data_IF_949351069404
#
_entry.id   IF_949351069404
#
_cell.length_a   1.000
_cell.length_b   1.000
_cell.length_c   1.000
_cell.angle_alpha   90.00
_cell.angle_beta   90.00
_cell.angle_gamma   90.00
#
_symmetry.space_group_name_H-M   'P 1'
#
loop_
_entity.id
_entity.type
_entity.pdbx_description
1 polymer ?
#
# COMPACT_ATOMS: atom_id res chain seq x y z
N UNK A 1 -26.14 -19.80 1.70
CA UNK A 1 -24.76 -19.61 1.36
C UNK A 1 -23.45 -19.41 2.82
N UNK A 2 -22.60 -19.62 2.69
CA UNK A 2 -21.60 -18.96 3.56
C UNK A 2 -22.12 -17.20 4.14
N UNK A 3 -21.68 -17.29 4.96
CA UNK A 3 -22.17 -15.61 5.56
C UNK A 3 -20.60 -14.75 5.24
N UNK A 4 -20.13 -14.00 4.74
CA UNK A 4 -19.75 -13.53 4.06
C UNK A 4 -18.49 -12.87 5.49
N UNK A 5 -17.49 -13.06 5.45
CA UNK A 5 -16.30 -13.01 6.74
C UNK A 5 -15.92 -11.45 6.94
N UNK A 6 -15.69 -11.17 7.97
CA UNK A 6 -15.11 -9.64 8.10
C UNK A 6 -13.24 -10.07 9.62
N UNK A 7 -13.21 -9.70 8.40
CA UNK A 7 -11.26 -9.67 8.98
C UNK A 7 -10.91 -8.59 9.82
N UNK A 8 -10.57 -8.57 11.14
CA UNK A 8 -10.41 -7.07 11.87
C UNK A 8 -9.37 -7.02 12.58
N UNK A 9 -8.62 -6.35 12.13
CA UNK A 9 -7.11 -5.87 12.79
C UNK A 9 -7.45 -4.65 14.03
N UNK A 10 -7.10 -5.46 15.25
CA UNK A 10 -7.18 -4.44 16.39
C UNK A 10 -6.77 -3.62 16.77
N UNK A 11 -5.36 -3.99 16.12
CA UNK A 11 -4.17 -2.87 16.51
C UNK A 11 -4.12 -1.95 15.76
N UNK A 12 -4.94 -1.70 14.70
CA UNK A 12 -4.90 -0.83 13.48
C UNK A 12 -5.53 0.76 13.88
N UNK A 13 -4.79 1.39 13.73
CA UNK A 13 -4.78 2.89 14.03
C UNK A 13 -4.44 3.20 15.07
N UNK A 14 -3.30 2.87 15.90
CA UNK A 14 -2.50 2.60 16.88
C UNK A 14 -3.61 2.34 18.20
N UNK A 15 -4.39 1.04 17.95
CA UNK A 15 -5.50 0.19 18.73
C UNK A 15 -6.73 1.10 18.83
N UNK A 16 -6.78 1.99 18.18
CA UNK A 16 -8.24 2.78 17.85
C UNK A 16 -9.63 1.74 16.97
N UNK A 17 -9.44 0.74 16.40
CA UNK A 17 -10.29 -0.13 15.78
C UNK A 17 -10.37 -0.81 16.66
N UNK A 18 -10.00 -1.28 17.63
CA UNK A 18 -10.13 -2.04 18.80
C UNK A 18 -11.45 -1.50 19.79
N UNK A 19 -10.83 0.23 19.84
CA UNK A 19 -11.92 0.53 20.55
C UNK A 19 -13.39 1.34 19.91
N UNK A 20 -13.40 1.24 18.91
CA UNK A 20 -14.18 1.15 17.70
C UNK A 20 -15.17 -0.01 17.29
N UNK A 21 -14.69 -0.69 17.66
CA UNK A 21 -15.11 -2.21 16.56
C UNK A 21 -16.65 -2.23 16.80
N UNK A 22 -17.10 -1.91 18.38
CA UNK A 22 -18.81 -2.31 18.20
C UNK A 22 -19.49 -1.26 17.57
N UNK A 23 -19.25 -0.32 17.50
CA UNK A 23 -19.99 0.67 17.02
C UNK A 23 -19.83 0.78 15.41
N UNK A 24 -18.65 -0.14 14.64
CA UNK A 24 -18.27 -0.60 13.34
C UNK A 24 -19.04 -1.85 13.06
N UNK A 25 -19.10 -2.70 13.77
CA UNK A 25 -20.15 -4.00 13.78
C UNK A 25 -21.36 -4.06 13.84
N UNK A 26 -22.16 -2.94 14.71
CA UNK A 26 -23.45 -2.27 14.71
C UNK A 26 -23.88 -1.50 12.97
N UNK A 27 -22.65 -0.71 12.73
CA UNK A 27 -23.27 0.21 11.73
C UNK A 27 -23.32 -0.92 10.10
N UNK A 28 -21.95 -1.77 10.53
CA UNK A 28 -22.38 -3.30 9.07
C UNK A 28 -23.47 -3.99 9.30
N UNK A 29 -23.75 -4.59 10.69
CA UNK A 29 -25.31 -5.15 10.59
C UNK A 29 -26.37 -4.11 10.49
N UNK A 30 -26.17 -2.89 10.69
CA UNK A 30 -27.81 -2.58 10.29
C UNK A 30 -27.48 -1.67 8.68
N UNK A 31 -26.44 -2.09 8.11
CA UNK A 31 -26.56 -1.48 6.67
C UNK A 31 -26.03 -2.53 5.68
N UNK A 32 -25.35 -3.38 6.19
CA UNK A 32 -24.70 -4.65 5.20
C UNK A 32 -26.21 -5.99 5.52
N UNK A 33 -25.91 -5.89 6.69
CA UNK A 33 -26.56 -7.31 7.15
C UNK A 33 -25.76 -8.59 8.19
N UNK A 34 -25.96 -9.85 7.97
CA UNK A 34 -25.69 -11.12 8.57
C UNK A 34 -23.99 -11.19 8.06
N UNK A 35 -23.02 -11.13 9.21
CA UNK A 35 -21.63 -11.95 8.48
C UNK A 35 -20.98 -12.64 9.80
N UNK A 36 -19.52 -12.96 9.82
CA UNK A 36 -18.94 -13.81 10.37
C UNK A 36 -18.04 -13.06 10.76
N UNK A 37 -17.09 -13.12 11.80
CA UNK A 37 -15.82 -12.14 12.67
C UNK A 37 -14.60 -13.13 12.89
N UNK A 38 -13.37 -12.73 12.61
CA UNK A 38 -12.30 -12.96 12.93
C UNK A 38 -11.72 -11.99 13.33
N UNK A 39 -10.71 -11.91 14.63
CA UNK A 39 -9.66 -10.90 14.49
C UNK A 39 -7.89 -11.99 14.61
N UNK A 40 -7.13 -10.32 13.68
CA UNK A 40 -6.01 -10.92 13.77
C UNK A 40 -4.85 -10.83 15.00
N UNK A 41 -4.27 -11.28 15.40
CA UNK A 41 -3.30 -11.61 16.22
C UNK A 41 -1.98 -11.21 16.05
N UNK A 42 -1.29 -10.74 14.77
CA UNK A 42 -0.12 -10.58 14.46
C UNK A 42 -0.07 -10.05 12.59
N UNK A 43 1.08 -9.38 12.59
CA UNK A 43 1.21 -9.04 11.32
C UNK A 43 1.35 -10.35 10.22
N UNK A 44 1.01 -10.74 9.01
CA UNK A 44 0.34 -11.79 8.38
C UNK A 44 -0.52 -12.54 8.38
N UNK A 45 -1.55 -11.91 9.51
CA UNK A 45 -2.40 -13.11 9.78
C UNK A 45 -3.57 -13.05 9.27
N UNK A 46 -3.53 -11.48 8.82
CA UNK A 46 -5.40 -11.35 7.60
C UNK A 46 -5.06 -12.04 6.36
N UNK A 47 -3.85 -12.37 5.77
CA UNK A 47 -3.37 -12.96 4.57
C UNK A 47 -3.52 -14.37 4.74
N UNK A 48 -3.29 -15.12 5.86
CA UNK A 48 -3.77 -16.84 6.44
C UNK A 48 -5.12 -16.41 6.49
N UNK A 49 -5.94 -16.18 7.05
CA UNK A 49 -7.35 -15.78 7.55
C UNK A 49 -8.17 -15.74 6.17
N UNK A 50 -7.54 -14.79 5.18
CA UNK A 50 -8.07 -14.93 4.47
C UNK A 50 -8.16 -15.97 3.23
N UNK A 51 -7.25 -16.73 2.95
CA UNK A 51 -6.68 -17.59 2.07
C UNK A 51 -7.70 -18.82 2.71
N UNK A 52 -7.71 -19.13 3.67
CA UNK A 52 -8.50 -19.97 4.36
C UNK A 52 -9.62 -19.69 4.19
N UNK A 53 -10.08 -18.92 4.27
CA UNK A 53 -12.01 -18.34 4.19
C UNK A 53 -12.17 -18.83 2.74
N UNK A 54 -11.41 -18.12 2.07
CA UNK A 54 -11.51 -18.35 0.29
C UNK A 54 -11.50 -19.73 -0.03
N UNK A 55 -10.63 -20.40 0.43
CA UNK A 55 -10.77 -21.71 0.35
C UNK A 55 -11.74 -22.48 0.55
N UNK A 56 -12.53 -22.31 1.71
CA UNK A 56 -13.71 -22.46 2.17
C UNK A 56 -14.45 -22.19 1.62
N UNK A 57 -14.57 -21.33 0.59
CA UNK A 57 -15.88 -20.82 -0.45
C UNK A 57 -16.22 -19.08 0.11
N UNK A 58 -15.89 -18.87 0.95
CA UNK A 58 -16.22 -17.72 1.42
C UNK A 58 -16.30 -16.48 0.15
N UNK A 59 -16.90 -16.14 0.10
CA UNK A 59 -17.61 -15.52 -1.26
C UNK A 59 -17.05 -13.92 -1.54
N UNK A 60 -17.19 -13.41 0.10
CA UNK A 60 -16.53 -11.75 0.19
C UNK A 60 -16.15 -11.91 1.75
N UNK A 61 -15.27 -11.17 1.41
CA UNK A 61 -14.33 -11.49 2.63
C UNK A 61 -13.58 -9.63 3.01
N UNK A 62 -14.07 -8.98 4.15
CA UNK A 62 -13.92 -7.72 4.41
C UNK A 62 -13.10 -7.33 5.41
N UNK A 63 -12.19 -6.93 4.70
CA UNK A 63 -10.71 -6.14 5.31
C UNK A 63 -11.14 -5.17 6.43
N UNK A 64 -11.27 -5.00 7.22
CA UNK A 64 -11.63 -4.16 8.42
C UNK A 64 -9.94 -3.81 9.28
N UNK A 65 -9.56 -2.97 8.63
CA UNK A 65 -8.19 -2.09 9.25
C UNK A 65 -7.51 -0.79 8.47
N UNK A 66 -6.32 -1.15 8.50
CA UNK A 66 -5.82 0.14 7.19
C UNK A 66 -5.28 -0.19 6.53
N UNK A 67 -4.20 0.55 5.29
CA UNK A 67 -3.94 0.07 4.14
C UNK A 67 -3.29 -1.49 4.51
N UNK A 68 -2.65 -1.72 5.29
CA UNK A 68 -1.72 -2.94 5.01
C UNK A 68 -3.01 -4.27 5.30
N UNK A 69 -3.72 -4.29 6.30
CA UNK A 69 -4.60 -5.20 6.53
C UNK A 69 -5.33 -5.31 4.79
N UNK A 70 -5.66 -4.42 4.45
CA UNK A 70 -6.39 -4.30 3.42
C UNK A 70 -5.49 -5.03 2.21
N UNK A 71 -3.68 -4.84 2.33
CA UNK A 71 -3.03 -5.90 1.48
C UNK A 71 -3.04 -7.00 1.75
N UNK A 72 -2.68 -7.63 2.88
CA UNK A 72 -2.66 -8.71 3.87
C UNK A 72 -4.09 -9.40 3.42
N UNK A 73 -5.24 -8.95 3.10
CA UNK A 73 -6.62 -9.84 3.08
C UNK A 73 -6.74 -9.94 1.53
N UNK A 74 -5.99 -8.87 0.58
CA UNK A 74 -5.80 -9.09 -0.86
C UNK A 74 -4.70 -9.76 -1.01
N UNK A 75 -3.51 -10.24 -0.85
CA UNK A 75 -2.92 -11.20 -0.72
C UNK A 75 -3.68 -12.53 -0.51
N UNK A 76 -4.43 -12.90 0.64
CA UNK A 76 -4.54 -14.20 0.91
C UNK A 76 -5.60 -14.58 -0.52
N UNK A 77 -6.47 -13.80 -0.44
CA UNK A 77 -7.68 -13.97 -1.81
C UNK A 77 -6.75 -14.26 -2.99
N UNK A 78 -6.03 -13.35 -3.17
CA UNK A 78 -5.07 -13.65 -4.70
C UNK A 78 -4.45 -14.88 -4.94
N UNK A 79 -3.96 -15.40 -3.67
CA UNK A 79 -3.15 -16.97 -3.33
C UNK A 79 -3.86 -17.90 -2.98
N UNK A 80 -5.23 -18.18 -2.93
CA UNK A 80 -6.48 -18.77 -2.87
C UNK A 80 -6.58 -19.81 -4.03
N UNK A 81 -6.46 -18.35 -5.14
CA UNK A 81 -6.96 -18.60 -6.68
C UNK A 81 -8.20 -19.02 -6.75
N UNK A 82 -9.08 -18.60 -5.94
CA UNK A 82 -10.61 -18.60 -5.62
C UNK A 82 -10.79 -17.47 -6.45
N UNK A 83 -12.76 -17.11 -6.80
CA UNK A 83 -13.16 -15.85 -6.87
C UNK A 83 -14.25 -14.76 -6.20
N UNK A 84 -13.19 -15.10 -4.82
CA UNK A 84 -13.87 -14.28 -3.45
C UNK A 84 -13.50 -13.16 -3.82
N UNK A 85 -14.15 -11.87 -2.94
CA UNK A 85 -14.58 -10.82 -3.46
C UNK A 85 -13.53 -10.14 -2.00
N UNK A 86 -12.86 -8.86 -2.61
CA UNK A 86 -12.37 -8.17 -1.16
C UNK A 86 -13.21 -7.36 -0.82
N UNK A 87 -14.04 -7.34 0.25
CA UNK A 87 -14.73 -5.80 0.75
C UNK A 87 -13.54 -5.40 1.84
N UNK A 88 -14.02 -3.67 1.58
CA UNK A 88 -13.43 -2.53 2.71
C UNK A 88 -13.87 -2.30 3.24
N UNK A 89 -13.60 -2.15 4.67
CA UNK A 89 -14.33 -1.53 6.00
C UNK A 89 -13.27 -0.61 6.42
N UNK A 90 -13.55 0.62 6.25
CA UNK A 90 -12.44 1.28 6.84
C UNK A 90 -12.14 2.00 8.01
N UNK A 91 -11.28 1.36 8.53
CA UNK A 91 -10.83 1.43 10.38
C UNK A 91 -9.55 2.16 10.47
N UNK A 92 -9.00 2.57 9.67
CA UNK A 92 -7.24 2.62 9.70
C UNK A 92 -7.34 4.52 9.55
N UNK A 93 -5.71 4.81 10.07
CA UNK A 93 -5.44 6.17 9.53
C UNK A 93 -5.16 6.99 8.01
N UNK A 94 -4.98 5.49 7.39
CA UNK A 94 -4.30 6.23 5.63
C UNK A 94 -5.01 6.27 4.75
N UNK A 95 -5.29 5.12 4.23
CA UNK A 95 -6.61 3.84 3.44
C UNK A 95 -6.09 4.88 2.07
N UNK A 96 -5.56 4.76 1.40
CA UNK A 96 -4.63 5.35 0.13
C UNK A 96 -5.45 4.25 -0.81
N UNK A 97 -5.27 2.68 -0.67
CA UNK A 97 -5.94 2.12 -1.59
C UNK A 97 -7.69 2.45 -1.52
N UNK A 98 -8.22 2.35 -0.49
CA UNK A 98 -9.72 3.03 -0.67
C UNK A 98 -9.99 3.80 -1.13
N UNK A 99 -9.11 5.09 -1.51
CA UNK A 99 -9.29 6.69 -2.17
C UNK A 99 -9.24 6.18 -3.05
N UNK A 100 -8.40 5.36 -3.72
CA UNK A 100 -8.60 4.99 -5.31
C UNK A 100 -9.44 4.61 -5.88
N UNK A 101 -10.40 3.71 -4.83
CA UNK A 101 -11.76 3.23 -4.63
C UNK A 101 -12.62 3.89 -4.78
N UNK A 102 -12.38 5.25 -4.20
CA UNK A 102 -13.94 5.61 -4.17
C UNK A 102 -14.60 5.61 -3.04
N UNK A 103 -14.47 4.57 -2.23
CA UNK A 103 -14.95 4.15 -0.54
C UNK A 103 -15.12 5.24 0.30
N UNK A 104 -16.21 5.38 1.08
CA UNK A 104 -16.02 5.97 2.40
C UNK A 104 -15.30 5.65 3.12
N UNK A 105 -15.01 6.89 3.79
CA UNK A 105 -14.42 7.10 5.07
C UNK A 105 -15.03 6.67 6.67
N UNK A 106 -16.47 6.68 6.35
CA UNK A 106 -17.71 6.75 7.25
C UNK A 106 -17.58 5.00 6.87
N UNK A 107 -17.96 4.22 8.10
CA UNK A 107 -18.31 2.86 8.59
C UNK A 107 -19.70 2.53 7.71
N UNK A 108 -20.94 3.57 8.17
CA UNK A 108 -22.04 2.88 7.35
C UNK A 108 -22.32 3.54 5.94
N UNK A 109 -21.12 4.21 5.77
CA UNK A 109 -21.64 4.31 3.80
C UNK A 109 -20.82 3.25 3.09
N UNK A 110 -19.25 3.12 4.34
CA UNK A 110 -18.92 1.67 3.59
C UNK A 110 -19.57 0.70 3.73
N UNK A 111 -20.33 0.11 4.71
CA UNK A 111 -21.39 -0.85 4.86
C UNK A 111 -22.52 -0.61 3.89
N UNK A 112 -22.87 -0.02 3.19
CA UNK A 112 -23.69 0.60 2.18
C UNK A 112 -23.30 -0.13 1.26
N UNK A 113 -22.33 0.28 0.45
CA UNK A 113 -21.67 0.03 -0.10
C UNK A 113 -21.18 -1.18 -0.64
N UNK A 114 -20.55 -2.31 1.04
CA UNK A 114 -20.37 -3.35 0.71
C UNK A 114 -21.63 -4.68 -0.01
N UNK A 115 -22.90 -3.57 0.46
CA UNK A 115 -24.53 -4.54 0.26
C UNK A 115 -24.92 -4.30 -1.19
N UNK A 116 -25.16 -2.56 -1.23
CA UNK A 116 -25.36 -2.42 -2.97
C UNK A 116 -24.28 -1.83 -3.45
N UNK A 117 -23.14 -2.02 -3.57
CA UNK A 117 -22.18 -1.88 -4.25
C UNK A 117 -21.69 -2.79 -5.81
N UNK A 118 -21.19 -2.57 -6.35
CA UNK A 118 -20.54 -3.15 -7.58
C UNK A 118 -19.38 -4.26 -7.60
N UNK A 119 -19.10 -5.14 -8.09
CA UNK A 119 -17.70 -5.90 -8.32
C UNK A 119 -16.92 -5.63 -9.65
N UNK A 120 -15.95 -5.02 -9.34
CA UNK A 120 -14.78 -4.48 -10.13
C UNK A 120 -13.62 -5.74 -10.28
N UNK A 121 -13.07 -6.51 -11.48
CA UNK A 121 -11.76 -6.87 -11.19
C UNK A 121 -11.04 -6.03 -11.86
N UNK A 122 -9.96 -5.68 -10.44
CA UNK A 122 -8.62 -4.79 -10.83
C UNK A 122 -7.73 -5.77 -11.06
N UNK A 123 -6.44 -5.30 -11.50
CA UNK A 123 -5.13 -5.70 -11.57
C UNK A 123 -4.23 -5.79 -10.25
N UNK A 124 -2.77 -6.50 -10.34
CA UNK A 124 -2.29 -6.15 -8.77
C UNK A 124 -0.73 -6.82 -9.42
N UNK A 125 -0.18 -6.25 -9.02
CA UNK A 125 1.76 -6.00 -9.65
C UNK A 125 2.13 -7.06 -8.41
N UNK A 126 2.58 -8.44 -9.04
CA UNK A 126 3.20 -9.51 -8.81
C UNK A 126 5.10 -8.93 -8.29
N UNK A 127 5.46 -9.16 -6.99
CA UNK A 127 6.45 -8.62 -6.45
C UNK A 127 7.57 -9.42 -5.97
N UNK A 128 8.56 -10.46 -6.65
CA UNK A 128 9.48 -10.93 -6.61
C UNK A 128 10.76 -10.44 -6.05
N UNK A 129 10.94 -10.38 -4.65
CA UNK A 129 12.20 -9.67 -3.65
C UNK A 129 12.78 -10.51 -2.88
N UNK A 130 14.01 -9.89 -2.45
CA UNK A 130 14.95 -11.04 -0.99
C UNK A 130 14.07 -10.76 0.24
N UNK A 131 13.49 -11.34 1.24
CA UNK A 131 13.41 -10.93 2.66
C UNK A 131 14.85 -10.68 3.76
N UNK A 132 14.65 -10.56 4.93
CA UNK A 132 15.61 -10.73 5.86
C UNK A 132 16.33 -11.72 5.85
N UNK A 133 15.39 -12.73 5.66
CA UNK A 133 15.97 -14.13 5.58
C UNK A 133 17.01 -14.84 4.64
N UNK A 134 17.04 -13.43 3.53
CA UNK A 134 18.23 -14.17 2.02
C UNK A 134 17.32 -15.10 1.68
N UNK A 135 15.91 -14.93 1.34
CA UNK A 135 15.09 -15.76 1.11
C UNK A 135 14.39 -15.38 -0.29
N UNK A 136 14.05 -15.82 -1.71
CA UNK A 136 12.88 -15.33 -2.57
C UNK A 136 11.62 -15.54 -1.77
N UNK A 137 10.81 -13.97 -2.18
CA UNK A 137 9.70 -14.10 -1.48
C UNK A 137 8.99 -13.46 -2.66
N UNK A 138 7.58 -13.90 -2.90
CA UNK A 138 6.61 -12.98 -3.56
C UNK A 138 5.45 -12.92 -2.45
N UNK A 139 5.41 -11.47 -3.08
CA UNK A 139 3.82 -10.92 -2.39
C UNK A 139 3.28 -10.08 -3.76
N UNK A 140 1.76 -9.54 -3.32
CA UNK A 140 1.16 -8.69 -4.60
C UNK A 140 0.88 -7.75 -4.11
N UNK A 141 1.29 -6.24 -4.51
CA UNK A 141 0.75 -5.19 -4.24
C UNK A 141 -0.55 -4.87 -5.15
N UNK A 142 -1.74 -4.33 -4.26
CA UNK A 142 -2.40 -3.59 -5.23
C UNK A 142 -2.87 -2.38 -5.36
N UNK A 143 -1.56 -1.55 -4.77
CA UNK A 143 -1.38 -0.19 -4.15
C UNK A 143 -0.35 0.37 -5.34
N UNK A 144 1.03 0.47 -4.37
CA UNK A 144 2.00 0.89 -4.62
C UNK A 144 3.13 0.22 -3.74
N UNK A 145 4.13 -0.17 -5.15
CA UNK A 145 4.98 -0.87 -4.69
C UNK A 145 6.26 0.17 -5.09
N UNK A 146 7.39 0.48 -4.30
CA UNK A 146 8.33 1.10 -4.14
C UNK A 146 9.38 0.61 -3.76
N UNK A 147 10.97 1.79 -3.68
CA UNK A 147 11.94 1.82 -3.35
C UNK A 147 12.67 2.85 -3.33
N UNK A 148 13.64 3.05 -1.99
CA UNK A 148 14.35 4.97 -2.38
C UNK A 148 13.92 5.61 -1.29
N UNK A 149 14.00 6.47 -1.20
CA UNK A 149 13.43 7.24 0.32
C UNK A 149 11.90 6.84 1.12
N UNK A 150 11.13 6.61 0.62
CA UNK A 150 10.25 6.00 1.14
C UNK A 150 10.14 5.10 2.43
N UNK A 151 10.50 4.25 1.75
CA UNK A 151 11.22 3.03 2.17
C UNK A 151 12.13 3.47 3.56
N UNK A 152 13.23 4.33 3.87
CA UNK A 152 14.14 5.09 4.79
C UNK A 152 12.64 5.51 5.64
N UNK A 153 11.82 6.67 5.36
CA UNK A 153 10.49 7.23 6.05
C UNK A 153 9.73 6.35 6.66
N UNK A 154 9.77 5.09 6.21
CA UNK A 154 8.96 4.33 6.96
C UNK A 154 9.50 3.04 8.39
N UNK A 155 11.01 3.33 8.02
CA UNK A 155 11.79 2.54 8.88
C UNK A 155 11.80 3.62 9.98
N UNK A 156 12.13 4.86 10.00
CA UNK A 156 12.51 5.85 11.14
C UNK A 156 11.35 6.49 11.59
N UNK A 157 9.97 6.42 11.18
CA UNK A 157 8.78 6.06 11.59
C UNK A 157 8.46 4.95 12.69
N UNK A 158 8.49 3.71 12.28
CA UNK A 158 8.38 2.40 12.92
C UNK A 158 9.36 2.26 13.85
N UNK A 159 10.32 2.91 13.49
CA UNK A 159 12.13 3.00 15.22
C UNK A 159 11.36 3.88 15.83
N UNK A 160 10.23 4.80 15.69
CA UNK A 160 10.31 5.73 16.64
C UNK A 160 11.34 7.08 16.68
N UNK A 161 11.86 7.32 15.98
CA UNK A 161 13.25 8.19 15.50
C UNK A 161 12.70 9.54 15.14
N UNK A 162 11.37 9.86 15.00
CA UNK A 162 10.80 11.16 14.54
C UNK A 162 9.92 11.25 15.78
N UNK A 163 9.67 10.68 16.64
CA UNK A 163 9.13 10.95 17.53
C UNK A 163 9.63 11.89 18.93
N UNK A 164 11.39 11.95 18.64
CA UNK A 164 12.12 12.96 19.51
C UNK A 164 11.55 14.60 19.13
N UNK A 165 10.80 14.69 17.82
CA UNK A 165 10.68 16.03 17.35
C UNK A 165 9.58 16.31 18.04
N UNK A 166 8.18 16.04 18.31
CA UNK A 166 6.85 16.02 18.39
C UNK A 166 6.92 17.24 20.11
N UNK A 167 5.98 17.64 20.17
CA UNK A 167 6.41 18.06 21.84
C UNK A 167 5.18 16.98 22.36
N UNK A 168 5.64 17.03 23.96
CA UNK A 168 5.27 16.06 24.65
C UNK A 168 3.45 16.17 24.54
N UNK A 169 3.22 17.50 24.77
CA UNK A 169 1.52 17.55 24.84
C UNK A 169 0.60 17.55 23.39
N UNK A 170 1.38 16.97 22.40
CA UNK A 170 0.51 16.64 21.07
C UNK A 170 -0.44 15.57 21.38
N UNK A 171 -1.94 15.83 21.18
CA UNK A 171 -2.55 14.77 21.24
C UNK A 171 -2.59 13.71 20.47
N UNK A 172 -2.54 12.19 20.51
CA UNK A 172 -2.18 11.02 20.25
C UNK A 172 -2.39 11.18 18.52
N UNK A 173 -3.42 11.24 18.27
CA UNK A 173 -3.89 11.34 16.44
C UNK A 173 -3.19 12.57 16.15
N UNK A 174 -2.53 13.75 16.42
CA UNK A 174 -1.84 14.59 16.24
C UNK A 174 -0.54 14.31 16.15
N UNK A 175 0.15 13.16 17.02
CA UNK A 175 1.10 12.46 17.18
C UNK A 175 2.17 12.34 15.98
N UNK A 176 1.23 10.79 15.69
CA UNK A 176 1.26 9.98 14.37
C UNK A 176 1.48 10.93 13.07
N UNK A 177 0.98 11.79 12.31
CA UNK A 177 0.96 12.12 11.32
C UNK A 177 2.23 13.75 11.57
N UNK A 178 1.75 14.45 12.67
CA UNK A 178 3.44 14.75 13.05
C UNK A 178 4.79 14.29 12.59
N UNK A 179 4.99 12.85 13.56
CA UNK A 179 5.75 12.01 13.42
C UNK A 179 6.16 11.92 11.70
N UNK A 180 5.03 11.29 11.30
CA UNK A 180 5.52 10.92 9.67
C UNK A 180 5.56 11.92 8.75
N UNK A 181 5.45 13.27 9.22
CA UNK A 181 5.89 14.85 8.78
C UNK A 181 7.52 14.78 9.26
N UNK A 182 7.79 14.56 10.69
CA UNK A 182 9.00 14.75 10.52
C UNK A 182 9.90 13.69 10.13
N UNK A 183 9.74 12.79 10.27
CA UNK A 183 10.72 11.31 9.57
C UNK A 183 10.68 11.68 7.99
N UNK A 184 9.38 12.48 7.24
CA UNK A 184 9.68 12.38 5.70
C UNK A 184 10.83 13.86 5.54
N UNK A 185 10.70 14.99 6.58
CA UNK A 185 11.71 15.60 6.02
C UNK A 185 12.97 15.47 6.93
N UNK A 186 13.24 14.90 7.88
CA UNK A 186 14.32 14.32 7.88
C UNK A 186 14.94 13.28 7.38
N UNK A 187 14.52 12.65 6.46
CA UNK A 187 14.87 11.36 5.49
C UNK A 187 14.88 12.28 4.32
N UNK A 188 14.29 13.51 3.72
CA UNK A 188 14.26 14.05 2.76
C UNK A 188 15.99 14.74 2.94
N UNK A 189 16.26 15.30 3.98
CA UNK A 189 18.02 15.62 3.94
C UNK A 189 18.65 14.92 4.20
N UNK A 190 18.47 13.67 4.55
CA UNK A 190 19.42 12.60 4.77
C UNK A 190 19.31 11.47 4.37
N UNK A 191 18.79 11.17 3.01
CA UNK A 191 18.36 10.05 1.74
C UNK A 191 19.83 10.26 0.73
N UNK A 192 20.11 9.53 0.51
CA UNK A 192 21.47 9.70 -0.68
C UNK A 192 20.46 8.65 -1.76
N UNK A 193 20.50 9.37 -2.94
CA UNK A 193 20.11 8.25 -4.16
C UNK A 193 20.40 7.21 -4.15
N UNK A 194 19.74 6.44 -4.61
CA UNK A 194 20.36 4.53 -4.86
C UNK A 194 20.62 4.78 -6.35
N UNK A 195 21.60 4.14 -6.67
CA UNK A 195 22.23 3.99 -7.89
C UNK A 195 21.83 2.27 -7.96
N UNK A 196 20.73 1.87 -9.32
CA UNK A 196 20.27 0.75 -9.59
C UNK A 196 20.03 0.70 -10.97
N UNK A 197 20.17 -0.72 -11.38
CA UNK A 197 20.10 -1.12 -13.04
C UNK A 197 18.58 -1.85 -13.02
N UNK A 198 18.31 -0.74 -14.14
CA UNK A 198 16.74 -1.12 -14.08
C UNK A 198 16.38 -1.66 -15.50
N UNK A 199 15.66 -2.64 -15.83
CA UNK A 199 15.13 -3.01 -17.05
C UNK A 199 13.50 -3.02 -17.13
N UNK A 200 12.96 -2.34 -17.85
CA UNK A 200 11.72 -1.94 -17.99
C UNK A 200 11.19 -2.48 -19.32
N UNK A 201 10.24 -3.52 -19.03
CA UNK A 201 9.69 -4.40 -20.26
C UNK A 201 10.57 -5.01 -21.16
N UNK A 202 10.78 -5.33 -22.14
CA UNK A 202 11.72 -6.07 -23.36
C UNK A 202 12.98 -4.37 -23.24
N UNK A 203 12.94 -3.71 -22.78
CA UNK A 203 14.28 -2.26 -23.24
C UNK A 203 15.64 -3.11 -22.65
N UNK A 204 16.30 -2.42 -23.11
CA UNK A 204 17.99 -2.25 -22.42
C UNK A 204 17.87 -2.27 -21.08
N UNK A 205 18.68 -2.98 -20.02
CA UNK A 205 18.97 -2.55 -18.76
C UNK A 205 19.64 -0.79 -18.63
N UNK A 206 19.41 -0.60 -17.92
CA UNK A 206 20.34 1.36 -18.10
C UNK A 206 20.30 1.18 -15.93
N UNK A 207 21.32 1.57 -15.65
CA UNK A 207 22.07 2.71 -14.70
C UNK A 207 21.38 3.89 -14.57
N UNK A 208 20.61 3.92 -13.21
CA UNK A 208 20.01 5.16 -13.44
C UNK A 208 20.33 5.69 -11.36
N UNK A 209 20.48 6.55 -10.73
CA UNK A 209 20.65 6.98 -9.84
C UNK A 209 19.12 7.43 -9.20
N UNK A 210 18.31 6.84 -8.25
CA UNK A 210 17.31 7.65 -8.27
C UNK A 210 16.65 7.84 -6.62
N UNK A 211 16.16 9.02 -6.35
CA UNK A 211 15.99 9.15 -5.33
C UNK A 211 14.21 8.35 -4.75
N UNK A 212 13.89 8.06 -5.67
CA UNK A 212 12.41 7.75 -5.28
C UNK A 212 12.01 6.74 -7.19
N UNK A 213 11.67 5.20 -6.37
CA UNK A 213 11.05 4.56 -7.92
C UNK A 213 9.77 3.77 -7.47
N UNK A 214 8.62 4.06 -8.06
CA UNK A 214 7.56 3.51 -7.91
C UNK A 214 6.91 3.13 -8.93
N UNK A 215 6.15 2.07 -8.48
CA UNK A 215 5.36 1.11 -9.49
C UNK A 215 4.15 0.61 -9.01
N UNK A 216 2.89 1.82 -9.80
CA UNK A 216 1.86 1.88 -9.06
C UNK A 216 0.48 1.45 -10.09
N UNK A 217 0.11 0.48 -8.94
CA UNK A 217 -1.64 -0.04 -9.75
C UNK A 217 -2.53 1.19 -9.24
N UNK A 218 -2.26 1.65 -8.47
CA UNK A 218 -3.22 2.68 -7.99
C UNK A 218 -2.37 4.25 -7.53
N UNK A 219 -3.54 4.87 -7.60
CA UNK A 219 -3.33 6.96 -7.53
C UNK A 219 -2.37 7.14 -6.19
N UNK A 220 -2.42 6.71 -5.15
CA UNK A 220 -2.60 7.61 -3.84
C UNK A 220 -1.33 6.62 -3.39
N UNK A 221 -0.65 7.34 -2.15
CA UNK A 221 0.30 6.70 -1.18
C UNK A 221 0.67 7.32 -0.44
N UNK A 222 1.32 6.99 0.72
CA UNK A 222 2.21 8.13 1.79
C UNK A 222 0.91 8.88 2.29
N UNK A 223 -0.52 8.58 2.78
CA UNK A 223 -1.22 9.59 2.99
C UNK A 223 -2.13 10.75 2.41
N UNK A 224 -2.15 10.30 0.85
CA UNK A 224 -2.87 10.86 0.37
C UNK A 224 -2.42 11.57 -1.33
N UNK A 225 -0.75 11.32 -1.40
CA UNK A 225 -0.39 11.69 -2.80
C UNK A 225 -0.14 10.95 -3.47
N UNK A 226 -0.70 11.82 -4.47
CA UNK A 226 -0.85 11.25 -5.83
C UNK A 226 0.47 11.07 -6.81
N UNK A 227 0.57 9.93 -6.22
CA UNK A 227 2.20 9.57 -7.17
C UNK A 227 2.04 9.42 -8.63
N UNK A 228 0.48 8.67 -8.96
CA UNK A 228 0.11 8.13 -10.12
C UNK A 228 -0.79 8.61 -10.40
N UNK A 229 -1.28 9.99 -10.62
CA UNK A 229 -2.98 10.89 -10.23
C UNK A 229 -3.32 9.61 -11.95
N UNK A 230 -3.29 9.40 -12.98
CA UNK A 230 -3.83 8.87 -14.22
C UNK A 230 -3.98 7.19 -13.99
N UNK A 231 -3.00 6.53 -12.77
CA UNK A 231 -3.14 5.43 -12.34
C UNK A 231 -4.44 4.77 -12.75
N UNK A 232 -4.83 3.39 -13.59
CA UNK A 232 -5.65 2.47 -13.75
C UNK A 232 -5.67 1.13 -13.08
N UNK A 233 -6.99 1.21 -12.32
CA UNK A 233 -6.50 -0.28 -11.86
C UNK A 233 -6.86 -1.84 -12.48
N UNK A 234 -7.96 -1.48 -13.91
CA UNK A 234 -7.91 -2.23 -14.72
C UNK A 234 -7.15 -2.48 -16.16
N UNK A 235 -6.36 -1.77 -16.41
CA UNK A 235 -5.83 -1.21 -17.71
C UNK A 235 -4.70 -2.32 -18.30
N UNK A 236 -4.30 -3.62 -17.15
CA UNK A 236 -3.73 -3.91 -17.68
C UNK A 236 -1.81 -3.64 -18.12
N UNK A 237 -1.81 -2.75 -17.18
CA UNK A 237 -0.09 -1.63 -17.03
C UNK A 237 -0.15 -1.39 -15.86
N UNK A 238 1.13 -0.93 -15.08
CA UNK A 238 1.28 -0.03 -13.69
C UNK A 238 1.81 1.33 -14.72
N UNK A 239 1.90 2.13 -13.60
CA UNK A 239 2.56 3.40 -13.75
C UNK A 239 3.86 3.01 -13.01
N UNK A 240 4.87 3.21 -14.35
CA UNK A 240 6.47 3.79 -13.33
C UNK A 240 6.36 4.99 -12.99
N UNK A 241 6.85 5.37 -11.98
CA UNK A 241 7.32 6.44 -11.56
C UNK A 241 8.79 6.65 -10.85
N UNK A 242 9.56 7.49 -11.65
CA UNK A 242 10.87 7.71 -11.08
C UNK A 242 11.15 9.46 -10.67
N UNK A 243 11.87 8.78 -10.03
CA UNK A 243 12.31 10.87 -9.34
C UNK A 243 13.95 10.45 -9.04
N UNK A 244 14.30 10.92 -10.09
CA UNK A 244 16.05 10.94 -10.23
C UNK A 244 16.41 11.82 -9.00
N UNK A 245 17.80 11.86 -9.47
CA UNK A 245 19.03 12.55 -8.20
C UNK A 245 18.62 13.98 -8.32
N UNK A 246 17.87 14.56 -7.45
CA UNK A 246 17.02 15.79 -6.98
C UNK A 246 17.84 16.11 -5.83
N UNK A 247 18.44 17.27 -5.58
CA UNK A 247 18.79 17.91 -4.02
C UNK A 247 17.66 18.02 -3.31
N UNK A 248 17.94 17.28 -2.43
CA UNK A 248 16.76 17.54 -1.07
C UNK A 248 16.19 18.35 -0.64
N UNK A 249 16.56 19.89 -0.76
CA UNK A 249 16.20 20.65 -0.54
C UNK A 249 14.46 21.09 -1.64
N UNK A 250 15.22 20.79 -3.18
CA UNK A 250 14.17 20.87 -4.18
C UNK A 250 13.35 19.81 -4.18
N UNK A 251 13.82 18.60 -3.51
CA UNK A 251 12.28 17.47 -3.17
C UNK A 251 11.30 18.33 -1.96
N UNK A 252 11.87 18.40 -1.00
CA UNK A 252 11.35 19.14 -0.29
C UNK A 252 10.49 20.11 -0.24
N UNK A 253 10.51 21.18 -1.49
CA UNK A 253 9.79 22.45 -1.48
C UNK A 253 9.26 22.24 -2.47
N UNK A 254 9.15 21.11 -3.48
CA UNK A 254 8.34 20.39 -4.04
C UNK A 254 7.49 19.35 -3.72
N UNK A 255 7.60 18.63 -2.92
CA UNK A 255 7.17 17.79 -1.69
C UNK A 255 4.98 17.92 -1.93
N UNK A 256 4.24 19.09 -1.72
CA UNK A 256 2.94 19.42 -1.64
C UNK A 256 2.88 19.51 -3.47
N UNK A 257 3.42 19.90 -4.39
CA UNK A 257 3.33 19.03 -5.73
C UNK A 257 2.59 17.68 -6.11
N UNK A 258 2.98 16.39 -5.03
CA UNK A 258 2.74 15.12 -5.06
C UNK A 258 0.91 15.17 -4.79
N UNK A 259 1.01 16.36 -3.73
CA UNK A 259 -0.73 15.94 -3.32
C UNK A 259 -1.87 16.47 -4.40
N UNK A 260 -0.88 16.82 -5.82
CA UNK A 260 -1.98 17.10 -6.53
C UNK A 260 -1.71 16.81 -8.06
N UNK A 261 -0.95 15.84 -7.98
CA UNK A 261 -0.21 15.35 -9.05
C UNK A 261 0.69 15.95 -9.58
N UNK A 262 1.33 17.56 -9.71
CA UNK A 262 1.74 18.16 -10.50
C UNK A 262 3.28 18.00 -10.39
N UNK A 263 3.96 17.07 -9.46
CA UNK A 263 5.13 16.36 -9.39
C UNK A 263 5.35 15.91 -11.04
N UNK A 264 4.82 15.03 -11.77
CA UNK A 264 4.97 14.71 -13.01
C UNK A 264 5.50 15.30 -13.94
N UNK A 265 5.17 16.86 -13.78
CA UNK A 265 5.88 18.13 -14.69
C UNK A 265 7.54 18.41 -14.28
N UNK A 266 7.73 18.04 -13.39
CA UNK A 266 9.40 17.84 -13.25
C UNK A 266 9.94 17.74 -14.12
N UNK A 267 11.34 18.19 -14.31
CA UNK A 267 12.11 17.53 -14.91
C UNK A 267 13.26 16.82 -14.48
N UNK A 268 13.47 16.22 -13.13
CA UNK A 268 13.51 15.13 -12.47
C UNK A 268 12.49 14.08 -12.14
N UNK A 269 11.34 14.00 -12.75
CA UNK A 269 10.45 13.19 -12.59
C UNK A 269 10.40 12.53 -14.28
N UNK A 270 10.02 10.91 -14.29
CA UNK A 270 9.65 10.70 -15.81
C UNK A 270 8.52 9.68 -15.29
N UNK A 271 7.35 9.47 -16.07
CA UNK A 271 6.22 8.89 -15.82
C UNK A 271 5.90 7.94 -17.35
N UNK A 272 5.68 6.75 -17.39
CA UNK A 272 6.19 5.96 -18.17
C UNK A 272 4.43 4.33 -17.51
N UNK A 273 4.42 3.70 -18.64
CA UNK A 273 3.26 2.98 -18.33
C UNK A 273 4.54 1.69 -18.84
N UNK A 274 3.94 0.18 -17.67
CA UNK A 274 5.08 -1.01 -17.94
C UNK A 274 4.47 -1.98 -17.75
N UNK A 275 4.77 -3.22 -17.87
CA UNK A 275 4.27 -4.61 -17.89
C UNK A 275 5.24 -5.15 -16.56
N UNK A 276 5.80 -4.84 -16.99
CA UNK A 276 7.31 -5.55 -15.81
C UNK A 276 8.61 -4.78 -15.31
N UNK A 277 8.90 -4.92 -14.69
CA UNK A 277 10.14 -3.90 -14.17
C UNK A 277 11.16 -5.25 -13.16
N UNK A 278 12.40 -5.23 -14.03
CA UNK A 278 13.41 -5.83 -12.70
C UNK A 278 14.61 -4.87 -12.32
N UNK A 279 14.25 -5.03 -11.26
CA UNK A 279 15.31 -4.11 -11.02
C UNK A 279 16.41 -4.54 -9.85
N UNK A 280 17.75 -4.57 -9.62
CA UNK A 280 18.76 -4.38 -8.94
C UNK A 280 19.82 -3.47 -9.11
N UNK A 281 20.57 -3.88 -7.32
CA UNK A 281 21.61 -2.63 -6.86
C UNK A 281 22.51 -2.66 -7.73
N UNK A 282 23.17 -1.62 -8.21
CA UNK A 282 24.66 -1.51 -9.26
C UNK A 282 25.62 -1.73 -8.27
N UNK A 283 25.62 -1.66 -7.12
CA UNK A 283 26.74 -1.92 -6.33
C UNK A 283 26.22 -3.00 -5.45
N UNK A 284 26.74 -4.01 -4.68
CA UNK A 284 26.77 -4.80 -3.24
C UNK A 284 27.17 -4.08 -2.06
N UNK A 285 27.82 -2.65 -2.45
CA UNK A 285 27.79 -2.26 -0.78
C UNK A 285 26.49 -1.55 -0.26
N UNK A 286 25.50 -1.13 -0.74
CA UNK A 286 24.42 -0.64 -0.60
C UNK A 286 22.88 -1.42 -0.59
N UNK A 287 22.56 -1.53 0.10
CA UNK A 287 21.35 -2.54 -0.01
C UNK A 287 20.01 -1.08 -0.12
N UNK A 288 19.38 -1.82 -1.04
CA UNK A 288 17.86 -1.27 -1.33
C UNK A 288 16.95 -1.62 -1.23
N UNK A 289 16.09 -1.22 0.33
CA UNK A 289 14.64 -1.70 0.54
C UNK A 289 14.08 -1.67 -0.06
N UNK A 290 12.75 -2.80 -0.20
CA UNK A 290 11.48 -2.54 -0.95
C UNK A 290 10.86 -2.76 -0.54
N UNK A 291 9.62 -2.04 -0.39
CA UNK A 291 8.04 -1.45 0.45
C UNK A 291 6.90 -2.34 -1.04
N UNK A 292 5.93 -2.61 -0.49
CA UNK A 292 4.35 -2.86 -0.68
C UNK A 292 3.75 -2.36 0.05
N UNK A 293 2.75 -1.67 -0.54
CA UNK A 293 1.39 -0.92 -0.07
C UNK A 293 1.79 -0.22 1.50
N UNK A 294 2.91 0.16 1.74
CA UNK A 294 3.08 1.13 3.09
C UNK A 294 4.02 -0.15 3.59
N UNK A 295 4.26 -1.17 3.53
CA UNK A 295 5.08 -2.29 4.32
C UNK A 295 6.45 -2.47 3.97
N UNK A 296 8.00 -2.32 4.32
CA UNK A 296 9.30 -2.64 3.96
C UNK A 296 9.10 -4.10 3.97
N UNK A 297 8.86 -4.75 2.87
CA UNK A 297 9.01 -6.63 3.07
C UNK A 297 10.49 -7.05 3.00
N UNK A 298 11.44 -6.15 2.45
CA UNK A 298 12.71 -7.27 1.83
C UNK A 298 13.90 -6.04 1.18
N UNK A 299 14.27 -6.49 0.27
CA UNK A 299 15.51 -5.36 -0.93
C UNK A 299 15.59 -5.98 -2.43
N UNK A 300 15.98 -5.20 -2.93
CA UNK A 300 16.65 -5.43 -3.82
C UNK A 300 17.76 -6.97 -4.21
N UNK A 301 17.85 -7.60 -5.07
CA UNK A 301 17.14 -7.69 -6.51
C UNK A 301 15.54 -7.91 -5.92
N UNK A 302 14.77 -7.17 -7.49
CA UNK A 302 13.13 -7.46 -7.00
C UNK A 302 12.60 -7.52 -8.55
N UNK A 303 12.18 -8.06 -8.87
CA UNK A 303 11.03 -8.32 -10.10
C UNK A 303 9.24 -7.70 -10.18
N UNK A 304 9.03 -6.93 -10.57
CA UNK A 304 8.01 -5.97 -10.43
C UNK A 304 7.12 -6.40 -12.28
N UNK A 305 5.58 -7.45 -11.75
CA UNK A 305 4.79 -8.08 -12.96
C UNK A 305 3.58 -7.21 -12.49
N UNK A 306 2.85 -7.15 -13.81
CA UNK A 306 1.71 -6.73 -13.48
C UNK A 306 1.06 -8.18 -13.70
N UNK A 307 -0.10 -8.59 -12.74
CA UNK A 307 -1.45 -9.86 -13.11
C UNK A 307 -2.74 -8.89 -13.25
N UNK A 308 -3.28 -9.01 -14.67
CA UNK A 308 -4.37 -8.41 -15.14
C UNK A 308 -5.32 -9.52 -14.64
N UNK A 309 -6.25 -8.80 -13.87
CA UNK A 309 -7.72 -9.18 -13.27
C UNK A 309 -7.35 -10.25 -12.79
N UNK A 310 -6.54 -9.47 -11.39
CA UNK A 310 -5.90 -10.75 -10.09
C UNK A 310 -6.81 -10.47 -8.62
N UNK A 311 -7.74 -9.56 -8.74
CA UNK A 311 -8.66 -9.33 -7.58
C UNK A 311 -9.89 -9.04 -7.68
N UNK A 312 -10.85 -8.99 -7.20
CA UNK A 312 -12.69 -9.03 -7.74
C UNK A 312 -12.44 -8.08 -6.64
N UNK A 313 -13.25 -6.69 -6.22
CA UNK A 313 -13.23 -6.17 -5.19
C UNK A 313 -14.39 -5.08 -5.34
N UNK A 314 -15.21 -5.14 -4.38
CA UNK A 314 -16.17 -4.52 -4.10
C UNK A 314 -16.37 -3.01 -4.13
N UNK A 315 -16.89 -2.07 -4.58
CA UNK A 315 -16.90 -0.73 -4.50
C UNK A 315 -18.37 -0.15 -4.59
N UNK A 316 -18.34 1.10 -4.64
CA UNK A 316 -19.74 1.96 -4.13
C UNK A 316 -19.99 1.92 -5.86
#
# INVERSE_FOLDING_TARGET
MALPLVIVNPASADGATHEKWAKIASDLRTHFGAFTVTFTESVGHARLLAADAAKQGSKLIIACGGDGTISEVANGIIESNTESELGILPAGTGSDFRRSLGISNNAADAARSLRDGRTKTIDAVRVTFINDSDERETRYSINVASFGMSTEVLDRAATGGAKKWVPAFTPRKVTSKLSYAAATVQTTFAASPSDVLLQIDERQERRLRVAEFCVANAKYYGGAMKIAPDAKLDDGYFDVVTIGDANSFRLLTNAPRLYFGAHLRMSEVTHELAKQVVARPASKQKEVRVELDGEVVGRLPSTFQIVPRALRVRFP
#
